data_IF_072531760849
#
_entry.id   IF_072531760849
#
_cell.length_a   1.000
_cell.length_b   1.000
_cell.length_c   1.000
_cell.angle_alpha   90.00
_cell.angle_beta   90.00
_cell.angle_gamma   90.00
#
_symmetry.space_group_name_H-M   'P 1'
#
loop_
_entity.id
_entity.type
_entity.pdbx_description
1 polymer ?
#
# COMPACT_ATOMS: atom_id res chain seq x y z
N UNK A 1 -11.94 3.87 11.55
CA UNK A 1 -11.00 3.16 10.22
C UNK A 1 -10.74 4.41 9.49
N UNK A 2 -8.75 4.59 9.02
CA UNK A 2 -8.85 5.35 8.40
C UNK A 2 -7.83 4.56 7.51
N UNK A 3 -7.69 4.98 6.07
CA UNK A 3 -6.75 4.31 5.23
C UNK A 3 -5.59 5.51 4.78
N UNK A 4 -4.64 5.50 5.52
CA UNK A 4 -3.47 6.05 5.34
C UNK A 4 -2.51 6.18 4.38
N UNK A 5 -1.82 6.81 3.77
CA UNK A 5 -1.09 6.88 2.82
C UNK A 5 0.70 7.61 3.31
N UNK A 6 1.66 6.72 3.33
CA UNK A 6 2.89 7.83 3.61
C UNK A 6 4.10 7.40 2.03
N UNK A 7 5.25 7.78 2.36
CA UNK A 7 6.63 7.23 1.68
C UNK A 7 7.09 6.36 2.96
N UNK A 8 7.78 4.97 2.28
CA UNK A 8 7.70 3.99 3.08
C UNK A 8 9.35 4.44 2.60
N UNK A 9 9.55 3.93 4.37
CA UNK A 9 11.21 4.10 5.19
C UNK A 9 11.84 3.07 5.26
N UNK A 10 12.36 2.45 3.41
CA UNK A 10 13.03 0.75 3.77
C UNK A 10 13.74 1.01 3.84
N UNK A 11 14.81 1.73 3.83
CA UNK A 11 16.55 1.70 4.09
C UNK A 11 17.24 1.26 5.06
N UNK A 12 16.15 2.24 6.35
CA UNK A 12 16.27 2.06 7.79
C UNK A 12 17.59 1.52 8.20
N UNK A 13 18.95 1.85 7.69
CA UNK A 13 19.68 1.49 8.10
C UNK A 13 20.01 1.81 9.87
N UNK A 14 20.73 0.84 10.71
CA UNK A 14 20.56 0.96 11.82
C UNK A 14 21.84 0.83 12.57
N UNK A 15 23.23 1.35 12.53
CA UNK A 15 24.31 0.87 12.68
C UNK A 15 24.30 0.70 14.95
N UNK A 16 23.06 0.53 15.12
CA UNK A 16 23.22 0.74 16.59
C UNK A 16 23.31 2.47 17.49
N UNK A 17 23.87 3.45 16.48
CA UNK A 17 24.00 5.20 16.78
C UNK A 17 23.16 5.57 15.92
N UNK A 18 22.80 5.29 14.80
CA UNK A 18 22.40 5.82 13.27
C UNK A 18 21.28 4.99 12.78
N UNK A 19 20.29 5.88 12.66
CA UNK A 19 18.84 5.05 11.78
C UNK A 19 18.85 5.88 10.61
N UNK A 20 19.47 5.39 9.48
CA UNK A 20 19.72 6.22 7.90
C UNK A 20 17.85 5.87 7.44
N UNK A 21 17.30 7.27 7.74
CA UNK A 21 15.74 6.88 7.15
C UNK A 21 16.32 7.36 5.01
N UNK A 22 15.96 6.83 4.82
CA UNK A 22 16.12 6.96 3.44
C UNK A 22 14.73 6.26 2.84
N UNK A 23 13.98 6.89 1.19
CA UNK A 23 13.00 6.14 0.58
C UNK A 23 13.70 5.39 -0.57
N UNK A 24 13.17 4.52 -1.18
CA UNK A 24 13.48 3.74 -2.20
C UNK A 24 12.67 4.31 -3.10
N UNK A 25 13.52 4.83 -4.30
CA UNK A 25 12.31 5.12 -5.02
C UNK A 25 12.55 4.20 -6.53
N UNK A 26 10.85 3.73 -6.69
CA UNK A 26 10.59 3.22 -7.51
C UNK A 26 10.56 4.13 -9.36
N UNK A 27 10.99 3.84 -10.31
CA UNK A 27 11.14 3.75 -12.01
C UNK A 27 9.96 2.83 -11.99
N UNK A 28 8.55 3.35 -12.29
CA UNK A 28 7.33 2.62 -12.72
C UNK A 28 7.04 2.32 -14.30
N UNK A 29 8.38 2.75 -15.10
CA UNK A 29 8.66 2.06 -16.58
C UNK A 29 7.38 3.06 -17.33
N UNK A 30 6.32 3.97 -16.93
CA UNK A 30 5.61 4.58 -17.41
C UNK A 30 5.95 6.20 -17.92
N UNK A 31 6.03 5.82 -19.20
CA UNK A 31 6.44 7.77 -19.65
C UNK A 31 4.96 8.67 -19.15
N UNK A 32 5.80 9.78 -19.38
CA UNK A 32 4.99 11.22 -18.43
C UNK A 32 5.15 11.93 -20.28
N UNK A 33 4.36 13.05 -19.97
CA UNK A 33 4.35 13.43 -21.60
C UNK A 33 5.54 14.26 -21.54
N UNK A 34 6.28 14.57 -20.42
CA UNK A 34 7.70 15.14 -20.89
C UNK A 34 8.92 13.74 -21.57
N UNK A 35 8.33 12.66 -21.93
CA UNK A 35 9.22 11.58 -22.48
C UNK A 35 10.09 10.62 -21.28
N UNK A 36 10.16 11.29 -20.51
CA UNK A 36 10.45 10.87 -18.90
C UNK A 36 9.56 9.88 -18.56
N UNK A 37 10.53 8.64 -17.78
CA UNK A 37 9.31 7.50 -16.68
C UNK A 37 8.98 8.44 -15.59
N UNK A 38 7.88 7.92 -15.27
CA UNK A 38 7.35 8.26 -13.67
C UNK A 38 8.21 7.39 -12.57
N UNK A 39 8.75 8.34 -11.83
CA UNK A 39 9.69 7.85 -10.69
C UNK A 39 9.19 8.56 -9.36
N UNK A 40 8.51 7.31 -8.68
CA UNK A 40 7.89 8.24 -7.13
C UNK A 40 9.20 7.27 -5.84
N UNK A 41 9.27 8.43 -5.04
CA UNK A 41 9.43 7.48 -3.33
C UNK A 41 7.85 6.25 -3.46
N UNK A 42 8.43 4.95 -3.08
CA UNK A 42 7.70 3.57 -2.74
C UNK A 42 6.47 4.31 -1.82
N UNK A 43 5.36 4.17 -2.17
CA UNK A 43 4.64 4.74 -1.55
C UNK A 43 4.41 3.11 -0.20
N UNK A 44 3.91 3.56 0.64
CA UNK A 44 3.49 2.60 2.26
C UNK A 44 1.91 3.02 2.18
N UNK A 45 1.11 2.09 2.62
CA UNK A 45 -0.09 2.41 3.21
C UNK A 45 -0.59 1.23 4.38
N UNK A 46 -1.32 2.00 5.25
CA UNK A 46 -2.26 0.92 5.82
C UNK A 46 -3.52 1.56 6.64
N UNK A 47 -4.16 0.13 6.86
CA UNK A 47 -5.72 0.71 7.73
C UNK A 47 -5.18 1.17 9.08
N UNK A 48 -5.63 2.25 9.34
CA UNK A 48 -5.18 2.66 10.56
C UNK A 48 -7.21 2.47 11.76
N UNK A 49 -6.71 1.56 12.35
CA UNK A 49 -7.94 1.39 13.35
C UNK A 49 -7.45 2.28 14.94
N UNK A 50 -8.56 3.12 14.86
CA UNK A 50 -8.94 3.77 16.43
C UNK A 50 -9.66 2.93 17.77
N UNK A 51 -9.70 2.59 18.11
CA UNK A 51 -10.51 1.26 19.20
C UNK A 51 -10.42 2.41 20.41
N UNK A 52 -11.82 2.68 20.86
CA UNK A 52 -11.72 3.00 22.41
C UNK A 52 -13.12 2.99 22.98
N UNK A 53 -12.53 2.84 23.98
CA UNK A 53 -13.48 1.59 25.09
C UNK A 53 -12.56 1.89 26.32
N UNK A 54 -14.30 1.16 27.33
CA UNK A 54 -13.62 1.30 29.22
C UNK A 54 -12.40 0.85 29.35
N UNK A 55 -12.49 -0.26 28.31
CA UNK A 55 -10.92 -1.22 28.91
C UNK A 55 -9.87 -0.97 27.87
N UNK A 56 -10.10 -0.82 26.95
CA UNK A 56 -9.26 -0.62 25.84
C UNK A 56 -9.34 0.78 24.82
N UNK A 57 -7.91 1.47 25.13
CA UNK A 57 -7.61 2.52 24.14
C UNK A 57 -6.94 2.41 23.08
N UNK A 58 -6.34 1.94 22.23
CA UNK A 58 -5.54 1.79 21.27
C UNK A 58 -5.69 2.32 19.90
N UNK A 59 -4.57 2.23 19.08
CA UNK A 59 -4.37 2.80 17.71
C UNK A 59 -3.66 1.38 17.13
N UNK A 60 -4.16 0.74 16.11
CA UNK A 60 -3.73 -0.40 15.43
C UNK A 60 -3.55 -0.14 14.43
N UNK A 61 -2.22 -0.49 13.36
CA UNK A 61 -2.06 -0.51 11.94
C UNK A 61 -2.21 -1.41 10.98
N UNK A 62 -2.90 -2.02 10.14
CA UNK A 62 -3.07 -2.88 9.64
C UNK A 62 -2.32 -3.10 7.82
N UNK A 63 -1.49 -3.66 7.68
CA UNK A 63 -0.80 -3.83 6.44
C UNK A 63 0.19 -5.40 6.50
N UNK A 64 0.95 -5.51 5.63
CA UNK A 64 1.89 -6.68 5.74
C UNK A 64 3.33 -6.30 5.35
N UNK A 65 3.87 -6.26 6.60
CA UNK A 65 5.21 -6.01 6.63
C UNK A 65 6.39 -7.14 6.42
N UNK A 66 7.59 -7.14 6.40
CA UNK A 66 8.33 -7.33 6.59
C UNK A 66 8.68 -8.67 7.36
N UNK A 67 8.10 -8.76 8.67
CA UNK A 67 8.18 -9.69 9.94
C UNK A 67 6.77 -10.49 9.66
N UNK A 68 5.91 -10.24 8.30
CA UNK A 68 4.64 -10.78 8.07
C UNK A 68 3.72 -9.90 8.00
N UNK A 69 1.96 -10.42 8.38
CA UNK A 69 0.96 -9.52 7.91
C UNK A 69 0.84 -9.71 9.29
N UNK A 70 -0.32 -8.27 9.67
CA UNK A 70 -0.33 -8.28 11.08
C UNK A 70 -1.26 -7.25 11.68
N UNK A 71 -1.65 -6.83 12.63
CA UNK A 71 -2.01 -5.31 13.62
C UNK A 71 -0.93 -5.26 14.27
N UNK A 72 -0.39 -4.07 13.89
CA UNK A 72 0.73 -3.02 15.08
C UNK A 72 0.53 -2.21 15.31
N UNK A 73 1.11 -1.58 16.60
CA UNK A 73 1.32 -0.65 17.06
C UNK A 73 1.02 0.57 16.59
N UNK A 74 0.46 1.59 16.28
CA UNK A 74 0.71 2.59 15.68
C UNK A 74 1.38 3.55 16.33
N UNK A 75 2.68 4.45 15.53
CA UNK A 75 3.65 5.23 16.43
C UNK A 75 3.46 6.71 15.08
N UNK A 76 3.17 7.45 16.11
CA UNK A 76 3.07 9.17 15.04
C UNK A 76 4.49 9.42 14.79
N UNK A 77 5.77 8.63 15.44
CA UNK A 77 7.14 8.69 14.71
C UNK A 77 7.42 8.84 13.48
N UNK A 78 7.55 9.57 12.35
CA UNK A 78 8.15 9.32 11.29
C UNK A 78 8.92 10.31 10.25
N UNK A 79 9.61 10.33 9.75
CA UNK A 79 10.72 11.86 8.85
C UNK A 79 9.62 12.37 8.67
N UNK A 80 9.25 13.65 8.49
CA UNK A 80 8.73 14.51 8.07
C UNK A 80 8.30 14.75 6.41
N UNK A 81 10.07 13.83 5.77
CA UNK A 81 9.96 13.56 4.29
C UNK A 81 8.73 12.73 3.47
N UNK A 82 8.11 11.74 4.34
CA UNK A 82 7.48 10.74 4.26
C UNK A 82 6.21 11.29 3.91
N UNK A 83 5.73 12.49 4.36
CA UNK A 83 4.58 12.94 4.50
C UNK A 83 3.78 12.33 5.14
N UNK A 84 2.31 12.43 4.87
CA UNK A 84 1.14 11.92 5.50
C UNK A 84 -0.06 12.24 4.75
N UNK A 85 -0.96 11.15 4.47
CA UNK A 85 -2.28 11.59 3.89
C UNK A 85 -3.57 10.72 4.30
N UNK A 86 -4.40 10.76 4.25
CA UNK A 86 -5.56 10.18 4.54
C UNK A 86 -6.50 10.01 3.57
N UNK A 87 -6.30 8.34 2.46
CA UNK A 87 -7.33 8.37 1.10
C UNK A 87 -8.62 8.57 1.47
N UNK A 88 -8.98 8.00 2.40
CA UNK A 88 -10.46 8.05 3.31
C UNK A 88 -10.10 7.81 5.00
N UNK A 89 -11.59 8.08 5.61
CA UNK A 89 -11.47 7.66 7.07
C UNK A 89 -13.01 7.49 7.46
N UNK A 90 -13.52 6.85 8.15
CA UNK A 90 -14.75 6.41 8.42
C UNK A 90 -14.70 6.18 10.36
N UNK A 91 -15.67 6.91 10.74
CA UNK A 91 -15.69 6.74 12.13
C UNK A 91 -17.00 7.05 12.87
N UNK A 92 -18.45 7.22 12.15
CA UNK A 92 -19.53 7.44 12.62
C UNK A 92 -20.26 5.90 12.40
N UNK A 93 -21.50 5.74 13.36
CA UNK A 93 -22.28 4.77 13.96
C UNK A 93 -23.01 4.25 12.39
N UNK A 94 -23.10 5.53 11.52
CA UNK A 94 -23.52 5.00 10.49
C UNK A 94 -22.48 4.17 9.38
N UNK A 95 -21.48 4.02 10.00
CA UNK A 95 -20.53 3.64 9.04
C UNK A 95 -20.10 2.59 9.58
N UNK A 96 -20.79 1.40 10.86
CA UNK A 96 -20.41 0.70 11.63
C UNK A 96 -20.43 -0.94 10.94
N UNK A 97 -21.11 -1.13 9.87
CA UNK A 97 -21.38 -1.97 9.02
C UNK A 97 -19.88 -1.76 7.90
N UNK A 98 -19.77 -1.11 7.26
CA UNK A 98 -18.06 -0.92 7.20
C UNK A 98 -17.29 -0.99 7.83
N UNK A 99 -17.14 -0.48 9.07
CA UNK A 99 -15.90 -0.71 9.67
C UNK A 99 -15.71 -2.35 10.08
N UNK A 100 -16.72 -2.92 10.40
CA UNK A 100 -16.80 -4.13 10.54
C UNK A 100 -16.26 -5.20 9.32
N UNK A 101 -16.57 -5.09 8.18
CA UNK A 101 -16.21 -5.48 7.10
C UNK A 101 -14.83 -4.99 6.96
N UNK A 102 -14.22 -3.99 7.34
CA UNK A 102 -13.09 -4.03 7.33
C UNK A 102 -12.04 -5.04 8.22
N UNK A 103 -12.23 -4.62 9.12
CA UNK A 103 -11.93 -5.83 10.07
C UNK A 103 -12.10 -6.93 9.87
N UNK A 104 -12.93 -7.89 9.65
CA UNK A 104 -13.31 -9.07 9.00
C UNK A 104 -12.24 -9.35 7.95
N UNK A 105 -12.91 -8.35 6.91
CA UNK A 105 -11.15 -8.45 5.96
C UNK A 105 -9.76 -8.40 6.07
N UNK A 106 -9.31 -7.89 6.99
CA UNK A 106 -8.35 -7.26 7.33
C UNK A 106 -7.76 -8.63 8.01
N UNK A 107 -8.70 -9.50 9.11
CA UNK A 107 -8.46 -10.69 9.94
C UNK A 107 -8.66 -11.43 8.66
N UNK A 108 -9.31 -11.82 7.49
CA UNK A 108 -8.73 -13.07 6.91
C UNK A 108 -7.85 -12.70 5.80
N UNK A 109 -7.51 -11.91 5.41
CA UNK A 109 -6.52 -11.61 4.63
C UNK A 109 -4.84 -11.87 5.35
N UNK A 110 -5.23 -11.37 6.99
CA UNK A 110 -3.89 -11.92 7.87
C UNK A 110 -3.67 -13.55 8.18
N UNK A 111 -5.01 -14.49 7.92
CA UNK A 111 -5.32 -16.11 8.02
C UNK A 111 -4.73 -16.66 7.10
N UNK A 112 -4.97 -15.45 5.76
CA UNK A 112 -4.45 -16.19 4.35
C UNK A 112 -2.99 -15.96 4.31
N UNK A 113 -2.41 -15.06 4.38
CA UNK A 113 -0.73 -14.92 4.11
C UNK A 113 -0.07 -15.55 5.32
N UNK A 114 -0.23 -15.44 6.20
CA UNK A 114 0.04 -16.59 7.32
C UNK A 114 0.26 -18.25 7.01
N UNK A 115 -0.76 -18.46 6.60
CA UNK A 115 -1.09 -19.85 5.86
C UNK A 115 -0.18 -20.04 4.48
N UNK A 116 -0.06 -18.89 3.77
CA UNK A 116 1.05 -19.05 2.23
C UNK A 116 2.31 -18.95 3.00
N UNK A 117 2.28 -18.53 4.22
CA UNK A 117 4.14 -17.99 4.24
C UNK A 117 4.18 -19.61 5.09
N UNK A 118 3.36 -20.44 5.36
CA UNK A 118 3.81 -21.37 5.93
C UNK A 118 3.72 -22.61 4.92
N UNK A 119 3.49 -22.52 3.84
CA UNK A 119 3.13 -23.52 3.02
C UNK A 119 3.95 -22.96 1.46
N UNK A 120 3.50 -21.97 0.65
CA UNK A 120 4.20 -21.70 -0.65
C UNK A 120 5.48 -21.17 -0.82
N UNK A 121 5.23 -20.15 0.04
CA UNK A 121 6.80 -19.14 0.60
C UNK A 121 7.39 -20.25 1.72
N UNK A 122 6.81 -21.12 2.38
CA UNK A 122 8.07 -21.61 3.45
C UNK A 122 9.56 -21.84 2.93
N UNK A 123 10.49 -21.18 3.51
CA UNK A 123 12.12 -20.70 3.08
C UNK A 123 12.54 -19.85 2.29
N UNK A 124 11.41 -19.13 2.13
CA UNK A 124 11.55 -17.25 1.49
C UNK A 124 12.46 -16.91 2.55
N UNK A 125 13.05 -15.81 1.73
CA UNK A 125 13.54 -14.36 3.17
C UNK A 125 12.66 -13.52 3.45
N UNK A 126 12.39 -13.26 4.67
CA UNK A 126 11.26 -12.41 5.04
C UNK A 126 9.96 -13.13 5.26
N UNK A 127 9.81 -14.35 5.58
CA UNK A 127 8.34 -14.94 5.16
C UNK A 127 8.22 -15.04 4.16
N UNK A 128 8.51 -14.55 3.24
CA UNK A 128 8.22 -14.27 1.73
C UNK A 128 7.57 -13.01 1.40
N UNK A 129 7.78 -11.91 2.08
CA UNK A 129 7.91 -10.37 1.71
C UNK A 129 8.21 -10.41 0.21
N UNK A 130 7.44 -9.66 -0.34
CA UNK A 130 7.67 -9.13 -1.76
C UNK A 130 7.38 -10.08 -2.64
N UNK A 131 7.06 -11.45 -2.16
CA UNK A 131 6.60 -12.59 -2.88
C UNK A 131 4.89 -12.39 -2.82
N UNK A 132 4.28 -12.78 -1.50
CA UNK A 132 3.58 -12.67 -0.98
C UNK A 132 2.38 -11.54 -1.07
N UNK A 133 3.67 -10.31 -1.39
CA UNK A 133 2.99 -9.05 -1.85
C UNK A 133 3.76 -8.28 -0.56
N UNK A 134 3.34 -6.63 -0.48
CA UNK A 134 3.90 -5.69 0.26
C UNK A 134 2.89 -5.03 1.34
N UNK A 135 3.28 -4.20 1.99
CA UNK A 135 2.14 -3.06 2.66
C UNK A 135 0.80 -2.55 1.89
N UNK A 136 1.30 -2.61 0.64
CA UNK A 136 -0.19 -1.83 -0.78
C UNK A 136 -0.68 -3.05 -0.60
N UNK A 137 -0.55 -4.29 -1.24
CA UNK A 137 -1.05 -5.22 -1.40
C UNK A 137 -2.28 -5.98 -0.45
N UNK A 138 -1.71 -5.82 0.92
CA UNK A 138 -3.01 -5.95 1.72
C UNK A 138 -4.00 -4.78 1.91
N UNK A 139 -3.24 -3.57 1.56
CA UNK A 139 -4.80 -2.47 1.83
C UNK A 139 -5.68 -2.30 0.29
N UNK A 140 -4.56 -2.48 -0.39
CA UNK A 140 -5.43 -2.93 -1.99
C UNK A 140 -6.39 -4.39 -1.84
N UNK A 141 -5.97 -4.90 -1.40
CA UNK A 141 -7.31 -5.95 -1.02
C UNK A 141 -8.76 -5.76 -0.28
N UNK A 142 -8.20 -5.21 0.91
CA UNK A 142 -9.28 -4.52 1.82
C UNK A 142 -9.83 -3.44 0.85
N UNK A 143 -9.14 -2.36 0.37
CA UNK A 143 -9.93 -1.70 -0.50
C UNK A 143 -11.27 -2.41 -1.53
N UNK A 144 -10.67 -3.18 -2.36
CA UNK A 144 -11.26 -3.77 -3.24
C UNK A 144 -12.53 -4.47 -2.66
N UNK A 145 -12.57 -5.07 -1.21
CA UNK A 145 -13.37 -5.81 -0.68
C UNK A 145 -14.72 -4.73 -0.40
N UNK A 146 -13.90 -3.56 -0.09
CA UNK A 146 -14.75 -2.68 0.91
C UNK A 146 -15.02 -1.44 0.27
N UNK A 147 -14.37 -0.97 -1.19
CA UNK A 147 -15.07 -0.02 -1.81
C UNK A 147 -15.37 -0.40 -2.89
N UNK A 148 -14.76 -1.33 -3.45
CA UNK A 148 -15.07 -2.04 -4.95
C UNK A 148 -13.58 -0.77 -5.87
N UNK A 149 -12.38 -0.54 -5.25
CA UNK A 149 -12.35 0.29 -5.93
C UNK A 149 -10.43 -0.08 -5.48
N UNK A 150 -9.80 0.01 -6.17
CA UNK A 150 -8.29 0.06 -5.99
C UNK A 150 -7.15 1.06 -5.90
N UNK A 151 -6.47 2.05 -4.71
CA UNK A 151 -5.86 2.54 -5.41
C UNK A 151 -4.47 2.48 -4.77
N UNK A 152 -3.89 1.76 -4.31
CA UNK A 152 -2.32 1.63 -3.63
C UNK A 152 -1.69 1.13 -4.80
N UNK A 153 -0.63 1.25 -4.76
CA UNK A 153 1.10 0.92 -5.62
C UNK A 153 2.13 0.99 -4.94
N UNK A 154 2.77 -0.06 -5.06
CA UNK A 154 2.68 -1.09 -6.11
C UNK A 154 2.16 -1.77 -5.73
N UNK A 155 1.43 -2.87 -6.41
CA UNK A 155 1.17 -3.71 -5.83
C UNK A 155 1.91 -5.80 -6.82
N UNK A 156 2.82 -6.00 -5.58
CA UNK A 156 3.84 -6.93 -5.86
C UNK A 156 3.46 -8.24 -6.01
N UNK A 157 2.39 -9.04 -4.91
CA UNK A 157 2.50 -10.13 -4.88
C UNK A 157 2.17 -11.15 -6.27
N UNK A 158 3.29 -12.11 -6.26
CA UNK A 158 3.44 -12.34 -7.12
C UNK A 158 2.22 -13.22 -8.01
N UNK A 159 2.30 -13.54 -9.29
CA UNK A 159 1.18 -13.60 -9.88
C UNK A 159 0.89 -15.35 -10.01
N UNK A 160 2.44 -16.08 -10.08
CA UNK A 160 2.16 -17.84 -9.57
C UNK A 160 1.25 -17.77 -8.31
N UNK A 161 1.09 -17.14 -7.54
CA UNK A 161 0.60 -17.06 -6.36
C UNK A 161 -1.06 -17.88 -6.18
N UNK A 162 -1.49 -16.86 -7.91
CA UNK A 162 -2.90 -17.71 -7.91
C UNK A 162 -3.19 -18.97 -8.30
N UNK A 163 -2.27 -19.87 -8.80
CA UNK A 163 -2.38 -21.22 -8.62
C UNK A 163 -1.85 -22.02 -8.19
N UNK A 164 -0.45 -21.14 -7.05
CA UNK A 164 0.23 -22.24 -6.44
C UNK A 164 -1.08 -22.21 -4.98
N UNK A 165 -0.92 -21.34 -4.68
CA UNK A 165 -1.56 -20.56 -3.12
C UNK A 165 -2.61 -22.19 -3.17
N UNK A 166 -2.87 -22.31 -1.83
CA UNK A 166 -3.25 -23.36 -0.93
C UNK A 166 -4.89 -22.63 -1.52
N UNK A 167 -6.32 -23.44 -1.91
CA UNK A 167 -7.62 -22.67 -1.77
C UNK A 167 -8.11 -22.97 -0.50
N UNK A 168 -8.49 -22.07 0.18
CA UNK A 168 -8.75 -21.90 1.74
C UNK A 168 -10.65 -21.49 1.69
N UNK A 169 -11.38 -21.06 0.77
CA UNK A 169 -12.63 -20.24 0.73
C UNK A 169 -12.66 -19.53 1.71
N UNK A 170 -11.60 -18.92 1.53
CA UNK A 170 -11.85 -17.14 2.41
C UNK A 170 -12.26 -15.88 1.37
N UNK A 171 -12.19 -16.25 -0.07
CA UNK A 171 -13.12 -15.42 -0.94
C UNK A 171 -11.86 -14.86 -1.42
N UNK A 172 -10.33 -14.98 -0.69
CA UNK A 172 -9.11 -13.89 -1.53
C UNK A 172 -8.98 -14.45 -2.66
N UNK A 173 -8.75 -15.65 -3.13
CA UNK A 173 -8.89 -16.17 -4.47
C UNK A 173 -8.96 -15.36 -5.67
N UNK A 174 -10.60 -14.67 -5.68
CA UNK A 174 -11.33 -14.15 -6.41
C UNK A 174 -10.62 -12.80 -5.95
N UNK A 175 -10.44 -12.11 -4.67
CA UNK A 175 -9.98 -10.44 -4.68
C UNK A 175 -8.77 -10.77 -4.96
N UNK A 176 -7.16 -11.65 -4.86
CA UNK A 176 -6.43 -11.39 -5.58
C UNK A 176 -6.52 -11.96 -7.27
N UNK A 177 -6.99 -12.42 -7.80
CA UNK A 177 -7.08 -12.38 -9.34
C UNK A 177 -7.74 -10.91 -9.68
N UNK A 178 -8.41 -10.22 -9.21
CA UNK A 178 -8.46 -8.51 -9.90
C UNK A 178 -7.63 -7.69 -9.24
N UNK A 179 -6.71 -7.96 -8.40
CA UNK A 179 -5.14 -6.96 -7.79
C UNK A 179 -4.61 -6.69 -9.48
N UNK A 180 -4.31 -5.75 -9.44
CA UNK A 180 -3.03 -5.63 -10.42
C UNK A 180 -1.81 -6.19 -10.23
N UNK A 181 -1.28 -6.84 -11.10
CA UNK A 181 0.35 -7.07 -11.32
C UNK A 181 1.12 -6.14 -11.77
N UNK A 182 1.21 -5.05 -10.99
CA UNK A 182 2.28 -3.97 -11.32
C UNK A 182 3.91 -4.65 -11.41
N UNK A 183 4.19 -5.31 -10.30
CA UNK A 183 5.65 -6.52 -10.71
C UNK A 183 5.53 -7.23 -12.28
N UNK A 184 4.72 -7.56 -13.12
CA UNK A 184 4.85 -8.41 -14.38
C UNK A 184 3.56 -7.51 -15.18
N UNK A 185 3.87 -6.43 -14.79
CA UNK A 185 2.36 -5.89 -16.00
C UNK A 185 3.59 -5.41 -17.27
N UNK A 186 2.38 -5.76 -18.32
CA UNK A 186 2.91 -5.11 -19.70
C UNK A 186 2.55 -3.77 -19.32
N UNK A 187 3.71 -3.35 -19.57
CA UNK A 187 3.24 -1.42 -19.70
C UNK A 187 2.94 -0.77 -21.07
N UNK A 188 2.57 -1.95 -22.08
CA UNK A 188 2.26 -1.31 -23.24
C UNK A 188 1.15 -1.09 -23.77
N UNK A 189 0.10 -1.68 -22.48
CA UNK A 189 -1.31 -0.92 -22.65
C UNK A 189 -1.65 0.63 -22.02
N UNK A 190 -2.04 1.21 -22.60
CA UNK A 190 -2.43 2.86 -22.13
C UNK A 190 -3.22 2.71 -21.29
N UNK A 191 -4.32 1.99 -21.31
CA UNK A 191 -5.26 2.19 -20.01
C UNK A 191 -4.45 1.54 -18.85
N UNK A 192 -3.75 0.67 -19.05
CA UNK A 192 -3.07 0.29 -17.86
C UNK A 192 -1.91 1.14 -17.44
N UNK A 193 -1.14 1.60 -18.08
CA UNK A 193 -0.60 2.86 -17.97
C UNK A 193 -1.46 4.16 -17.34
N UNK A 194 -2.02 4.33 -18.08
CA UNK A 194 -3.39 5.10 -16.97
C UNK A 194 -3.71 4.90 -15.47
N UNK A 195 -3.81 3.85 -15.71
CA UNK A 195 -4.27 3.07 -13.99
C UNK A 195 -3.56 3.26 -12.61
N UNK A 196 -2.18 3.24 -13.17
CA UNK A 196 -0.29 2.84 -12.84
C UNK A 196 -0.41 4.74 -12.09
N UNK A 197 -0.30 5.65 -13.20
CA UNK A 197 -0.29 6.94 -12.68
C UNK A 197 -1.54 7.81 -11.75
N UNK A 198 -2.65 6.91 -11.95
CA UNK A 198 -3.34 7.65 -11.07
C UNK A 198 -3.69 6.79 -9.93
N UNK A 199 -2.79 5.77 -9.67
CA UNK A 199 -2.49 5.04 -8.33
C UNK A 199 -1.54 5.41 -7.63
N UNK A 200 -0.14 5.80 -8.23
CA UNK A 200 0.60 6.63 -8.34
C UNK A 200 0.09 8.02 -7.36
N UNK A 201 0.00 8.63 -8.27
CA UNK A 201 -1.47 10.13 -7.50
C UNK A 201 -2.19 9.85 -5.99
N UNK A 202 -2.52 8.42 -6.00
CA UNK A 202 -3.23 7.96 -5.00
C UNK A 202 -2.53 7.80 -4.19
N UNK A 203 -1.19 7.70 -3.87
CA UNK A 203 -0.19 7.05 -3.27
C UNK A 203 0.27 8.68 -2.30
N UNK A 204 0.69 9.59 -3.39
CA UNK A 204 1.11 10.60 -2.94
C UNK A 204 1.06 11.36 -1.42
N UNK A 205 1.80 11.15 -0.39
CA UNK A 205 1.27 11.23 0.46
C UNK A 205 1.75 13.01 0.77
N UNK A 206 2.41 13.69 0.15
CA UNK A 206 2.31 15.69 0.05
C UNK A 206 1.21 15.90 -0.83
N UNK A 207 0.76 17.22 -0.28
CA UNK A 207 -0.14 18.30 -0.89
C UNK A 207 0.91 18.78 -2.04
N UNK A 208 0.81 18.71 -3.39
CA UNK A 208 1.74 19.52 -4.48
C UNK A 208 0.63 21.03 -3.81
N UNK A 209 2.13 22.05 -3.24
CA UNK A 209 1.99 23.45 -2.68
C UNK A 209 2.51 23.33 -0.96
N UNK A 210 2.65 22.51 -0.55
CA UNK A 210 3.54 22.62 0.48
C UNK A 210 4.81 22.55 0.55
N UNK A 211 5.44 23.36 1.25
CA UNK A 211 6.87 23.43 1.21
C UNK A 211 7.44 22.67 2.02
N UNK A 212 7.07 21.11 1.65
CA UNK A 212 7.12 19.76 2.93
C UNK A 212 7.86 18.91 1.87
N UNK A 213 7.51 19.05 0.44
CA UNK A 213 8.30 17.99 -0.66
C UNK A 213 9.87 18.28 -0.68
N UNK A 214 10.63 17.52 -0.28
CA UNK A 214 12.12 17.90 -0.10
C UNK A 214 12.51 18.16 -1.65
N UNK A 215 12.10 17.59 -2.16
CA UNK A 215 12.70 16.93 -4.06
C UNK A 215 11.78 17.82 -4.61
N UNK A 216 12.67 18.50 -5.43
CA UNK A 216 12.29 19.39 -6.19
C UNK A 216 11.97 19.02 -7.50
N UNK A 217 12.35 17.58 -8.07
CA UNK A 217 12.43 16.65 -9.40
C UNK A 217 11.08 16.17 -8.66
N UNK A 218 10.89 15.17 -7.60
CA UNK A 218 9.59 15.12 -7.31
C UNK A 218 8.11 16.06 -7.26
N UNK A 219 8.13 17.24 -6.61
CA UNK A 219 6.96 18.38 -7.04
C UNK A 219 7.34 18.22 -8.74
N UNK A 220 8.09 18.20 -9.17
CA UNK A 220 8.07 18.44 -10.21
C UNK A 220 6.83 17.76 -11.27
N UNK A 221 7.65 16.29 -11.02
CA UNK A 221 7.00 14.78 -11.77
C UNK A 221 5.69 14.63 -11.37
N UNK A 222 5.54 15.13 -9.71
CA UNK A 222 3.89 15.55 -9.36
C UNK A 222 2.92 16.46 -9.87
N UNK A 223 3.34 17.45 -9.95
CA UNK A 223 2.75 18.54 -10.74
C UNK A 223 2.05 17.90 -12.09
N UNK A 224 3.11 17.66 -12.97
CA UNK A 224 2.92 17.00 -14.72
C UNK A 224 1.82 15.63 -14.24
N UNK A 225 2.13 14.82 -13.64
CA UNK A 225 1.00 13.79 -12.70
C UNK A 225 -0.32 14.21 -12.45
N UNK A 226 -0.33 15.29 -11.36
CA UNK A 226 -1.48 16.07 -11.08
C UNK A 226 -2.36 16.40 -12.70
N UNK A 227 -1.87 17.30 -13.53
CA UNK A 227 -2.28 17.48 -14.62
C UNK A 227 -2.97 16.53 -15.74
N UNK A 228 -2.24 15.38 -15.93
CA UNK A 228 -2.15 14.32 -16.79
C UNK A 228 -3.81 13.58 -15.93
N UNK A 229 -3.89 13.12 -14.46
CA UNK A 229 -4.49 12.49 -14.16
C UNK A 229 -6.14 13.04 -14.08
N UNK A 230 -5.79 14.76 -13.38
CA UNK A 230 -7.19 15.59 -13.53
C UNK A 230 -7.95 15.89 -15.15
N UNK A 231 -7.13 15.84 -16.59
CA UNK A 231 -7.35 16.43 -17.63
C UNK A 231 -8.45 15.60 -18.26
N UNK A 232 -9.74 15.75 -17.85
CA UNK A 232 -10.67 15.00 -18.72
C UNK A 232 -11.33 15.16 -19.93
#
# INVERSE_FOLDING_TARGET
VRNERTYANFISLNDGVTSVQWPVWLDSGVALSTGENMVAPVGHSHHAFRISGPDVDARVMFYLGISGVGFWAQTDERPAWTGSRVAYAVSSDKDKNFVLATVKAATAYFKRIRKEAQTVAKNKPADGYGYLGLCNDSNAALELITHKTISAYPIARAAELQDKSPRLGDGFEVVFAKLPKDADADLTDKVYQRDVLNRIWAMSAHMISSKTIPDKELEAQLRILKKETQAK
#
